data_IF_100178964736
#
_entry.id   IF_100178964736
#
_cell.length_a   1.000
_cell.length_b   1.000
_cell.length_c   1.000
_cell.angle_alpha   90.00
_cell.angle_beta   90.00
_cell.angle_gamma   90.00
#
_symmetry.space_group_name_H-M   'P 1'
#
loop_
_entity.id
_entity.type
_entity.pdbx_description
1 polymer ?
#
# COMPACT_ATOMS: atom_id res chain seq x y z
N UNK A 1 -10.17 -11.18 -15.99
CA UNK A 1 -10.37 -12.66 -15.33
C UNK A 1 -9.53 -12.75 -14.62
N UNK A 2 -10.26 -13.72 -12.83
CA UNK A 2 -9.36 -13.45 -12.02
C UNK A 2 -8.44 -14.96 -12.33
N UNK A 3 -8.00 -15.09 -13.48
CA UNK A 3 -7.04 -15.98 -13.34
C UNK A 3 -5.58 -15.93 -13.40
N UNK A 4 -4.94 -17.44 -12.86
CA UNK A 4 -3.37 -16.89 -12.32
C UNK A 4 -2.43 -16.58 -13.51
N UNK A 5 -2.06 -15.22 -13.19
CA UNK A 5 -0.55 -14.72 -14.40
C UNK A 5 -0.44 -15.75 -14.48
N UNK A 6 1.01 -15.83 -15.57
CA UNK A 6 1.95 -16.52 -15.36
C UNK A 6 3.21 -15.77 -15.46
N UNK A 7 4.35 -15.74 -14.51
CA UNK A 7 5.37 -14.96 -14.43
C UNK A 7 6.17 -15.44 -14.92
N UNK A 8 7.92 -15.18 -15.15
CA UNK A 8 9.16 -15.33 -15.44
C UNK A 8 10.15 -14.46 -15.22
N UNK A 9 11.20 -14.78 -14.67
CA UNK A 9 12.48 -14.34 -14.16
C UNK A 9 12.77 -13.28 -15.90
N UNK A 10 12.51 -13.87 -17.05
CA UNK A 10 13.22 -13.33 -17.86
C UNK A 10 11.92 -14.22 -19.27
N UNK A 11 11.43 -12.83 -19.92
CA UNK A 11 10.72 -13.03 -20.70
C UNK A 11 11.36 -14.49 -21.95
N UNK A 12 12.03 -14.19 -22.54
CA UNK A 12 12.61 -15.23 -23.10
C UNK A 12 12.44 -16.90 -22.87
N UNK A 13 12.43 -16.98 -21.47
CA UNK A 13 11.95 -18.04 -20.93
C UNK A 13 10.47 -18.47 -21.36
N UNK A 14 9.86 -17.48 -21.70
CA UNK A 14 8.00 -17.52 -21.37
C UNK A 14 7.88 -16.40 -22.12
N UNK A 15 7.47 -16.07 -23.45
CA UNK A 15 7.02 -14.62 -24.22
C UNK A 15 5.97 -14.37 -24.23
N UNK A 16 4.90 -15.23 -23.52
CA UNK A 16 3.49 -14.78 -22.85
C UNK A 16 3.77 -14.21 -21.28
N UNK A 17 4.73 -14.79 -20.54
CA UNK A 17 4.31 -14.46 -19.09
C UNK A 17 4.61 -12.72 -18.98
N UNK A 18 4.62 -12.57 -17.49
CA UNK A 18 5.06 -11.73 -17.21
C UNK A 18 6.44 -11.48 -16.20
N UNK A 19 6.94 -10.31 -16.35
CA UNK A 19 7.98 -9.99 -15.44
C UNK A 19 8.19 -9.26 -14.01
N UNK A 20 7.01 -8.60 -14.26
CA UNK A 20 6.35 -7.55 -13.35
C UNK A 20 5.43 -7.95 -12.43
N UNK A 21 5.43 -8.06 -10.94
CA UNK A 21 4.28 -8.36 -10.53
C UNK A 21 3.02 -6.66 -9.94
N UNK A 22 2.00 -6.78 -10.23
CA UNK A 22 1.59 -5.83 -9.89
C UNK A 22 1.17 -5.64 -8.53
N UNK A 23 1.27 -4.52 -7.60
CA UNK A 23 0.26 -4.41 -6.51
C UNK A 23 -0.65 -3.91 -6.81
N UNK A 24 -1.95 -3.78 -5.70
CA UNK A 24 -3.02 -3.14 -6.18
C UNK A 24 -3.26 -2.98 -4.43
N UNK A 25 -3.85 -2.01 -3.57
CA UNK A 25 -4.16 -1.30 -2.75
C UNK A 25 -5.48 -1.49 -2.33
N UNK A 26 -5.89 -1.31 -1.15
CA UNK A 26 -7.53 -1.19 -1.20
C UNK A 26 -7.58 0.13 -0.42
N UNK A 27 -9.10 0.34 -0.04
CA UNK A 27 -9.58 1.07 0.63
C UNK A 27 -8.44 1.11 2.42
N UNK A 28 -8.41 1.92 2.98
CA UNK A 28 -8.09 1.82 4.24
C UNK A 28 -8.87 1.82 5.46
N UNK A 29 -8.69 0.98 6.63
CA UNK A 29 -9.66 0.47 7.61
C UNK A 29 -9.23 0.98 8.90
N UNK A 30 -9.47 0.93 10.07
CA UNK A 30 -9.01 0.67 11.21
C UNK A 30 -9.69 -0.45 12.24
N UNK A 31 -8.55 -0.49 13.11
CA UNK A 31 -8.74 -1.25 14.38
C UNK A 31 -9.33 -0.64 15.22
N UNK A 32 -9.34 0.58 15.62
CA UNK A 32 -10.22 1.49 16.27
C UNK A 32 -11.27 2.55 15.55
N UNK A 33 -11.26 2.38 14.00
CA UNK A 33 -12.46 3.22 13.83
C UNK A 33 -13.50 2.62 12.47
N UNK A 34 -14.67 3.01 12.87
CA UNK A 34 -15.34 2.03 11.47
C UNK A 34 -15.32 2.61 10.36
N UNK A 35 -14.78 3.78 10.24
CA UNK A 35 -15.12 4.62 8.90
C UNK A 35 -13.65 4.52 8.36
N UNK A 36 -13.98 4.02 6.63
CA UNK A 36 -12.66 3.44 6.00
C UNK A 36 -12.45 5.02 5.09
N UNK A 37 -11.56 4.92 4.33
CA UNK A 37 -11.05 5.75 3.37
C UNK A 37 -10.24 5.31 2.02
N UNK A 38 -10.92 5.94 1.11
CA UNK A 38 -10.12 5.82 -0.23
C UNK A 38 -8.45 6.01 -0.01
N UNK A 39 -7.91 5.52 -0.84
CA UNK A 39 -6.24 5.34 -0.74
C UNK A 39 -5.92 6.89 -0.93
N UNK A 40 -6.47 7.27 -2.01
CA UNK A 40 -5.94 8.92 -2.35
C UNK A 40 -6.98 9.92 -1.47
N UNK A 41 -7.54 9.34 -0.34
CA UNK A 41 -8.11 10.43 0.92
C UNK A 41 -6.39 10.58 1.60
N UNK A 42 -5.69 9.78 1.46
CA UNK A 42 -4.25 10.11 2.21
C UNK A 42 -3.44 10.91 1.21
N UNK A 43 -2.13 11.44 1.33
CA UNK A 43 -1.69 12.23 0.47
C UNK A 43 -0.01 10.91 0.49
N UNK A 44 -0.72 10.12 -0.30
CA UNK A 44 -0.21 8.41 -0.32
C UNK A 44 0.83 8.71 -1.87
N UNK A 45 2.09 8.45 -2.34
CA UNK A 45 2.01 7.88 -3.38
C UNK A 45 1.23 7.72 -4.24
N UNK A 46 1.33 7.75 -5.42
CA UNK A 46 -0.15 7.33 -6.15
C UNK A 46 0.88 7.00 -7.56
N UNK A 47 0.76 6.14 -8.82
CA UNK A 47 0.60 5.89 -10.17
C UNK A 47 0.22 7.17 -10.87
N UNK A 48 1.05 7.37 -11.75
CA UNK A 48 0.58 8.66 -12.70
C UNK A 48 -0.59 7.91 -13.78
N UNK A 49 -1.82 8.51 -13.60
CA UNK A 49 -3.05 8.13 -14.52
C UNK A 49 -2.60 7.79 -16.24
N UNK A 50 -1.49 8.49 -16.69
CA UNK A 50 -1.41 7.96 -17.91
C UNK A 50 -0.25 6.94 -18.00
N UNK A 51 0.34 5.96 -16.87
CA UNK A 51 0.98 4.73 -16.73
C UNK A 51 0.48 3.72 -16.10
N UNK A 52 -0.72 3.58 -15.56
CA UNK A 52 -1.68 2.24 -15.23
C UNK A 52 -2.41 2.02 -16.35
N UNK A 53 -1.98 1.07 -17.16
CA UNK A 53 -2.99 0.09 -17.67
C UNK A 53 -4.08 0.04 -16.52
N UNK A 54 -4.89 0.53 -16.46
CA UNK A 54 -5.93 0.37 -15.76
C UNK A 54 -7.14 -0.38 -16.78
N UNK A 55 -6.42 -1.62 -16.98
CA UNK A 55 -7.14 -2.37 -18.01
C UNK A 55 -8.38 -3.13 -17.02
N UNK A 56 -9.42 -2.44 -16.85
CA UNK A 56 -10.47 -3.52 -17.48
C UNK A 56 -12.04 -4.01 -16.54
N UNK A 57 -11.41 -3.57 -15.15
CA UNK A 57 -12.73 -4.03 -13.94
C UNK A 57 -13.02 -2.93 -13.23
N UNK A 58 -14.48 -2.64 -13.67
CA UNK A 58 -15.19 -1.87 -13.44
C UNK A 58 -15.61 -1.80 -11.54
N UNK A 59 -15.56 -3.07 -11.24
CA UNK A 59 -15.62 -4.15 -9.98
C UNK A 59 -14.68 -3.58 -9.08
N UNK A 60 -13.22 -3.72 -9.41
CA UNK A 60 -12.37 -3.14 -8.85
C UNK A 60 -12.43 -1.61 -8.34
N UNK A 61 -12.69 -1.27 -9.35
CA UNK A 61 -12.69 0.48 -9.02
C UNK A 61 -13.98 1.24 -8.26
N UNK A 62 -15.21 0.21 -7.94
CA UNK A 62 -16.13 0.14 -7.04
C UNK A 62 -15.77 -0.23 -5.97
N UNK A 63 -15.02 -1.37 -5.49
CA UNK A 63 -14.50 -1.61 -5.04
C UNK A 63 -13.33 -0.83 -3.99
N UNK A 64 -12.95 -0.04 -4.53
CA UNK A 64 -11.54 1.41 -4.11
C UNK A 64 -10.38 0.84 -4.41
N UNK A 65 -10.47 -0.46 -4.90
CA UNK A 65 -8.84 -1.13 -5.59
C UNK A 65 -8.31 -0.69 -6.47
N UNK A 66 -7.16 0.36 -6.49
CA UNK A 66 -5.89 1.38 -6.73
C UNK A 66 -5.19 0.27 -7.38
N UNK A 67 -4.15 0.77 -8.38
CA UNK A 67 -2.76 0.12 -8.57
C UNK A 67 -2.31 0.93 -7.57
N UNK A 68 -1.03 0.13 -7.26
CA UNK A 68 0.25 0.81 -6.25
C UNK A 68 1.12 1.67 -6.68
N UNK A 69 1.72 2.25 -6.29
CA UNK A 69 3.14 2.53 -7.26
C UNK A 69 3.96 1.75 -6.95
N UNK A 70 3.83 0.56 -6.25
CA UNK A 70 4.83 -0.38 -5.32
C UNK A 70 4.83 -1.76 -7.08
N UNK A 71 6.08 -1.87 -7.51
CA UNK A 71 5.72 -3.13 -8.45
C UNK A 71 6.82 -4.10 -7.80
N UNK A 72 6.63 -5.28 -8.04
CA UNK A 72 7.91 -6.11 -7.70
C UNK A 72 8.19 -6.74 -9.05
N UNK A 73 9.75 -7.39 -9.29
CA UNK A 73 9.84 -8.21 -10.23
C UNK A 73 10.09 -9.51 -9.95
N UNK A 74 9.54 -10.62 -10.39
CA UNK A 74 9.51 -11.99 -9.99
C UNK A 74 10.64 -12.44 -9.86
N UNK A 75 10.83 -13.35 -8.92
CA UNK A 75 12.06 -14.12 -8.19
C UNK A 75 13.44 -13.04 -8.12
N UNK A 76 13.21 -11.46 -7.94
CA UNK A 76 14.26 -10.71 -7.40
C UNK A 76 13.97 -9.94 -6.14
N UNK A 77 14.49 -10.32 -4.90
CA UNK A 77 14.67 -9.59 -3.74
C UNK A 77 14.69 -8.12 -3.96
N UNK A 78 13.95 -7.08 -3.81
CA UNK A 78 13.91 -5.84 -3.41
C UNK A 78 13.46 -5.44 -1.90
N UNK A 79 14.71 -5.02 -1.63
CA UNK A 79 14.68 -4.28 0.50
C UNK A 79 14.45 -2.65 -0.08
N UNK A 80 13.43 -2.24 0.58
CA UNK A 80 13.35 -0.50 1.11
C UNK A 80 13.39 0.07 -0.07
N UNK A 81 12.52 -0.06 -1.16
CA UNK A 81 12.68 0.80 -2.47
C UNK A 81 11.76 1.77 -2.05
N UNK A 82 12.59 2.89 -1.63
CA UNK A 82 11.52 4.49 -1.94
C UNK A 82 10.95 4.69 -3.11
N UNK A 83 9.49 4.81 -2.87
CA UNK A 83 8.74 5.33 -3.73
C UNK A 83 8.76 6.75 -4.34
N UNK A 84 8.57 7.64 -3.63
CA UNK A 84 8.50 9.10 -3.84
C UNK A 84 8.87 9.94 -2.06
N UNK A 85 9.09 11.09 -2.19
CA UNK A 85 9.37 11.90 -0.71
C UNK A 85 8.30 12.78 -1.34
N UNK A 86 7.45 12.97 0.30
CA UNK A 86 6.47 14.01 0.09
C UNK A 86 6.82 15.23 1.64
N UNK A 87 6.91 16.30 0.91
CA UNK A 87 7.94 17.40 2.18
C UNK A 87 6.11 18.17 2.60
N UNK A 88 6.76 18.81 3.84
CA UNK A 88 5.24 19.69 4.37
C UNK A 88 5.91 20.97 5.01
N UNK A 89 5.51 21.87 4.30
CA UNK A 89 5.99 22.98 5.12
C UNK A 89 5.03 23.47 6.27
N UNK A 90 5.66 24.54 7.42
CA UNK A 90 4.78 24.88 8.22
C UNK A 90 4.49 25.70 7.74
N UNK A 91 4.49 26.62 7.02
CA UNK A 91 4.44 28.07 6.23
C UNK A 91 3.03 28.05 5.65
N UNK A 92 2.78 26.41 4.69
CA UNK A 92 1.28 26.56 3.93
C UNK A 92 0.09 25.45 4.89
N UNK A 93 -0.76 26.54 4.82
CA UNK A 93 -1.69 25.38 5.70
C UNK A 93 -2.28 24.60 5.35
N UNK A 94 -2.30 24.51 3.77
CA UNK A 94 -2.74 23.16 3.33
C UNK A 94 -1.99 21.82 2.92
N UNK A 95 -0.60 21.98 3.23
CA UNK A 95 0.07 21.18 3.38
C UNK A 95 0.30 20.55 5.44
N UNK A 96 -0.09 21.74 5.89
CA UNK A 96 0.03 21.35 7.10
C UNK A 96 -1.52 20.56 7.38
N UNK A 97 -2.95 20.53 6.57
CA UNK A 97 -3.96 19.70 6.85
C UNK A 97 -3.66 18.21 6.35
N UNK A 98 -2.80 18.06 5.14
CA UNK A 98 -2.24 16.80 4.80
C UNK A 98 -1.44 15.87 5.87
N UNK A 99 -0.55 17.04 6.11
CA UNK A 99 0.36 16.19 7.18
C UNK A 99 -0.60 16.13 9.04
N UNK A 100 -1.39 16.78 9.21
CA UNK A 100 -2.27 16.03 9.97
C UNK A 100 -3.34 14.91 10.26
N UNK A 101 -3.86 15.02 8.63
CA UNK A 101 -4.37 13.80 8.41
C UNK A 101 -3.81 12.68 8.28
N UNK A 102 -2.50 12.53 7.98
CA UNK A 102 -1.30 11.26 7.92
C UNK A 102 -1.33 11.09 9.32
N UNK A 103 -1.25 11.90 10.11
CA UNK A 103 -0.82 12.09 11.88
C UNK A 103 -2.08 11.27 12.29
N UNK A 104 -3.05 11.73 12.09
CA UNK A 104 -4.76 11.10 12.77
C UNK A 104 -4.84 9.69 12.36
N UNK A 105 -4.45 9.46 10.41
CA UNK A 105 -4.57 7.59 10.18
C UNK A 105 -3.70 7.47 11.42
N UNK A 106 -2.51 7.75 11.53
CA UNK A 106 -1.41 6.75 11.98
C UNK A 106 -2.02 6.37 13.76
N UNK A 107 -2.15 7.39 14.29
CA UNK A 107 -2.89 7.56 15.57
C UNK A 107 -4.10 6.39 15.46
N UNK A 108 -4.83 6.49 14.76
CA UNK A 108 -5.96 5.66 14.48
C UNK A 108 -5.80 4.02 13.92
N UNK A 109 -4.36 3.58 13.95
CA UNK A 109 -4.00 2.84 13.11
C UNK A 109 -4.77 2.07 11.97
N UNK A 110 -4.84 3.16 11.08
CA UNK A 110 -5.24 2.57 10.06
C UNK A 110 -4.12 2.12 8.63
N UNK A 111 -4.83 0.78 8.28
CA UNK A 111 -3.90 -0.36 7.58
C UNK A 111 -4.26 -0.13 6.26
N UNK A 112 -3.02 -0.20 5.38
CA UNK A 112 -2.51 -0.59 3.97
C UNK A 112 -3.29 -2.07 3.97
N UNK A 113 -4.00 -2.40 3.21
CA UNK A 113 -4.10 -4.08 2.66
C UNK A 113 -3.44 -3.92 1.13
N UNK A 114 -2.57 -4.96 0.74
CA UNK A 114 -2.38 -5.37 -0.31
C UNK A 114 -2.84 -6.26 -1.41
N UNK A 115 -3.22 -6.50 -2.55
CA UNK A 115 -3.68 -7.51 -3.42
C UNK A 115 -2.49 -7.98 -3.81
N UNK A 116 -1.43 -8.76 -4.37
CA UNK A 116 -0.89 -9.42 -5.46
C UNK A 116 -0.99 -10.68 -6.00
N UNK A 117 -1.55 -10.57 -7.17
CA UNK A 117 -2.15 -11.32 -8.32
C UNK A 117 -2.96 -12.12 -8.07
N UNK A 118 -4.22 -11.32 -7.05
CA UNK A 118 -5.55 -11.62 -7.03
C UNK A 118 -5.46 -12.55 -5.44
N UNK A 119 -4.28 -12.78 -4.61
CA UNK A 119 -4.43 -12.85 -3.23
C UNK A 119 -3.85 -11.73 -2.05
N UNK A 120 -3.99 -12.29 -1.28
CA UNK A 120 -3.76 -11.00 0.08
C UNK A 120 -2.63 -10.95 0.05
N UNK A 121 -2.01 -9.87 0.27
CA UNK A 121 -0.41 -9.76 1.10
C UNK A 121 -0.18 -9.74 2.30
N UNK A 122 0.87 -10.72 2.99
CA UNK A 122 0.73 -11.39 4.60
C UNK A 122 2.36 -10.46 4.53
N UNK A 123 1.92 -9.86 5.76
CA UNK A 123 2.69 -8.81 6.02
C UNK A 123 3.59 -9.70 7.27
N UNK A 124 4.73 -9.54 8.26
CA UNK A 124 5.32 -10.06 8.97
C UNK A 124 6.32 -8.86 9.66
N UNK A 125 5.99 -8.84 10.78
CA UNK A 125 6.90 -7.89 11.70
C UNK A 125 8.43 -8.21 12.47
N UNK A 126 8.93 -8.63 11.66
CA UNK A 126 10.35 -9.09 12.45
C UNK A 126 10.53 -9.09 13.72
N UNK A 127 10.08 -7.46 14.31
CA UNK A 127 9.82 -7.20 15.62
C UNK A 127 9.18 -8.23 16.84
N UNK A 128 8.14 -9.00 15.72
CA UNK A 128 7.58 -9.61 16.75
C UNK A 128 7.32 -11.11 16.29
N UNK A 129 8.15 -11.92 17.45
CA UNK A 129 8.15 -13.53 17.09
C UNK A 129 6.97 -14.35 17.00
N UNK A 130 6.44 -13.86 15.92
CA UNK A 130 4.79 -15.09 15.44
C UNK A 130 5.76 -15.84 14.34
N UNK A 131 4.64 -16.73 14.33
CA UNK A 131 4.51 -17.47 12.55
C UNK A 131 3.61 -16.85 12.00
N UNK A 132 2.61 -15.73 12.67
CA UNK A 132 1.38 -15.93 12.01
C UNK A 132 1.43 -14.37 10.86
N UNK A 133 1.32 -14.07 10.41
CA UNK A 133 1.16 -12.79 9.07
C UNK A 133 -0.52 -12.25 9.50
N UNK A 134 -0.41 -10.62 9.35
CA UNK A 134 -1.47 -9.92 8.99
C UNK A 134 -1.56 -9.80 7.56
N UNK A 135 -2.76 -9.62 7.04
CA UNK A 135 -3.23 -9.58 6.21
C UNK A 135 -2.80 -8.19 5.59
N UNK A 136 -2.13 -6.98 6.49
CA UNK A 136 -2.39 -5.51 6.55
C UNK A 136 -1.10 -4.79 7.44
N UNK A 137 -0.92 -3.94 7.56
CA UNK A 137 0.10 -3.14 8.04
C UNK A 137 0.25 -1.65 8.33
N UNK A 138 0.37 -1.00 9.81
CA UNK A 138 -0.12 0.39 10.00
C UNK A 138 0.65 1.26 8.43
N UNK A 139 -0.52 2.04 8.71
CA UNK A 139 0.38 3.34 7.59
C UNK A 139 1.16 4.13 8.33
N UNK A 140 1.71 4.17 9.68
CA UNK A 140 3.14 5.16 9.88
C UNK A 140 2.64 4.53 11.35
N UNK A 141 3.82 5.02 12.48
CA UNK A 141 3.89 4.79 13.95
C UNK A 141 3.26 5.76 14.20
N UNK A 142 2.84 6.03 15.57
CA UNK A 142 2.46 7.30 16.10
C UNK A 142 3.24 7.44 17.45
N UNK A 143 3.99 7.95 17.96
CA UNK A 143 4.64 8.20 18.94
C UNK A 143 3.66 9.43 19.73
N UNK A 144 3.42 8.85 21.25
CA UNK A 144 2.61 9.79 22.18
C UNK A 144 3.63 11.08 22.43
N UNK A 145 2.43 11.93 23.35
CA UNK A 145 3.63 13.13 23.82
C UNK A 145 4.51 12.48 24.88
N UNK A 146 3.90 11.41 25.47
CA UNK A 146 5.39 10.72 26.43
C UNK A 146 5.87 10.10 25.97
N UNK A 147 6.32 9.88 24.39
CA UNK A 147 7.71 9.52 23.52
C UNK A 147 7.06 7.85 23.65
N UNK A 148 6.13 7.56 24.03
CA UNK A 148 5.78 6.12 24.26
C UNK A 148 5.26 5.87 22.78
N UNK A 149 6.35 4.59 21.82
CA UNK A 149 4.77 4.55 20.56
C UNK A 149 4.09 3.89 20.83
N UNK A 150 2.80 4.09 20.82
CA UNK A 150 1.39 3.69 21.03
C UNK A 150 1.33 2.70 19.71
N UNK A 151 1.90 0.97 20.31
CA UNK A 151 2.00 -0.27 19.61
C UNK A 151 0.60 -0.29 18.94
N UNK A 152 0.44 -0.34 17.54
CA UNK A 152 -0.23 -0.66 16.77
C UNK A 152 -1.01 -2.27 16.92
#
# INVERSE_FOLDING_TARGET
GFEPKQYSQYLRDCPRCKTQVEVFVHRLDSVVSSLSYDYSYFDFCEVKENESSLTENFEQVLFGIRPSPYTFKFLRNEECKQICIKNYSTNDSNQQKLLKRLMKGSKLNYQQRWTVDNMPFCYKDDRIDSENCSYGFPIGGYITKSGLAKHS
#
